data_IF_449427970828
#
_entry.id   IF_449427970828
#
_cell.length_a   1.000
_cell.length_b   1.000
_cell.length_c   1.000
_cell.angle_alpha   90.00
_cell.angle_beta   90.00
_cell.angle_gamma   90.00
#
_symmetry.space_group_name_H-M   'P 1'
#
loop_
_entity.id
_entity.type
_entity.pdbx_description
1 polymer ?
#
# COMPACT_ATOMS: atom_id res chain seq x y z
N UNK A 1 -47.92 13.17 21.67
CA UNK A 1 -46.83 13.46 21.80
C UNK A 1 -46.12 12.88 22.41
N UNK A 2 -45.41 11.70 21.04
CA UNK A 2 -44.68 10.54 21.61
C UNK A 2 -43.34 10.77 21.83
N UNK A 3 -42.39 10.40 22.54
CA UNK A 3 -40.69 10.63 22.74
C UNK A 3 -40.57 9.49 21.92
N UNK A 4 -39.27 10.62 21.09
CA UNK A 4 -38.53 10.21 20.04
C UNK A 4 -37.34 9.04 21.08
N UNK A 5 -36.89 8.17 20.66
CA UNK A 5 -36.09 7.43 21.20
C UNK A 5 -34.52 7.38 20.24
N UNK A 6 -33.48 7.70 20.87
CA UNK A 6 -32.52 8.39 19.82
C UNK A 6 -31.84 6.65 19.28
N UNK A 7 -32.07 5.74 19.51
CA UNK A 7 -31.45 4.18 19.45
C UNK A 7 -32.02 3.90 17.97
N UNK A 8 -32.55 4.71 16.96
CA UNK A 8 -33.22 4.20 15.55
C UNK A 8 -31.87 4.25 14.59
N UNK A 9 -31.24 3.01 14.76
CA UNK A 9 -30.53 2.45 13.49
C UNK A 9 -29.85 1.61 13.56
N UNK A 10 -29.69 0.55 13.89
CA UNK A 10 -29.58 -0.81 13.34
C UNK A 10 -30.04 -2.13 14.04
N UNK A 11 -31.76 -1.91 14.04
CA UNK A 11 -32.79 -2.83 14.27
C UNK A 11 -33.64 -4.10 13.57
N UNK A 12 -33.60 -3.81 12.06
CA UNK A 12 -34.33 -4.67 11.17
C UNK A 12 -34.14 -5.33 10.15
N UNK A 13 -33.04 -6.44 10.92
CA UNK A 13 -32.67 -7.42 9.71
C UNK A 13 -32.22 -8.74 10.34
N UNK A 14 -32.84 -8.84 11.91
CA UNK A 14 -32.52 -10.44 12.67
C UNK A 14 -33.91 -10.53 13.23
N UNK A 15 -35.03 -10.96 12.79
CA UNK A 15 -35.83 -11.63 13.57
C UNK A 15 -35.44 -12.90 14.14
N UNK A 16 -35.13 -13.10 15.23
CA UNK A 16 -35.08 -14.96 15.79
C UNK A 16 -33.56 -14.75 16.73
N UNK A 17 -33.81 -14.53 17.89
CA UNK A 17 -33.32 -14.70 19.12
C UNK A 17 -31.93 -15.31 19.79
N UNK A 18 -31.14 -14.65 18.83
CA UNK A 18 -29.68 -15.05 19.47
C UNK A 18 -28.87 -14.16 18.55
N UNK A 19 -28.61 -13.13 18.74
CA UNK A 19 -27.46 -12.16 18.03
C UNK A 19 -25.96 -12.69 18.24
N UNK A 20 -26.09 -13.46 17.02
CA UNK A 20 -24.54 -14.23 16.35
C UNK A 20 -23.55 -13.13 16.17
N UNK A 21 -22.81 -12.42 16.86
CA UNK A 21 -21.74 -11.40 16.14
C UNK A 21 -21.37 -12.11 14.74
N UNK A 22 -20.67 -11.09 13.97
CA UNK A 22 -20.37 -11.13 12.96
C UNK A 22 -18.84 -11.24 13.04
N UNK A 23 -18.44 -12.42 12.52
CA UNK A 23 -17.00 -13.28 12.67
C UNK A 23 -16.28 -12.34 11.52
N UNK A 24 -15.17 -11.40 11.69
CA UNK A 24 -14.66 -10.51 10.70
C UNK A 24 -13.31 -11.49 10.50
N UNK A 25 -12.89 -12.18 9.82
CA UNK A 25 -11.22 -12.56 9.27
C UNK A 25 -10.84 -11.55 8.62
N UNK A 26 -9.36 -11.26 9.26
CA UNK A 26 -8.26 -10.39 8.24
C UNK A 26 -7.15 -10.66 8.43
N UNK A 27 -7.01 -10.79 7.03
CA UNK A 27 -5.74 -11.67 6.42
C UNK A 27 -4.46 -10.23 6.65
N UNK A 28 -3.29 -10.52 6.96
CA UNK A 28 -2.22 -9.86 7.00
C UNK A 28 -2.59 -8.83 8.19
N UNK A 29 -3.29 -9.81 9.39
CA UNK A 29 -3.24 -8.48 10.30
C UNK A 29 -2.12 -8.32 10.79
N UNK A 30 -1.19 -8.59 10.97
CA UNK A 30 0.21 -8.76 11.87
C UNK A 30 0.64 -7.08 10.86
N UNK A 31 -0.09 -6.83 9.92
CA UNK A 31 0.88 -5.35 8.93
C UNK A 31 0.39 -4.19 9.37
N UNK A 32 0.47 -3.30 9.04
CA UNK A 32 0.43 -1.53 9.18
C UNK A 32 -0.89 -1.18 9.27
N UNK A 33 -1.76 -1.81 8.18
CA UNK A 33 -3.01 -1.43 7.77
C UNK A 33 -3.76 -2.61 8.47
N UNK A 34 -3.66 -3.73 8.47
CA UNK A 34 -4.56 -5.43 9.18
C UNK A 34 -4.19 -4.87 11.04
N UNK A 35 -3.58 -4.47 11.58
CA UNK A 35 -3.31 -4.55 13.36
C UNK A 35 -4.15 -2.96 13.33
N UNK A 36 -4.54 -2.17 12.54
CA UNK A 36 -5.25 -0.53 13.27
C UNK A 36 -6.86 -1.12 12.99
N UNK A 37 -7.04 -2.18 11.57
CA UNK A 37 -8.26 -2.43 11.89
C UNK A 37 -8.81 -3.18 12.95
N UNK A 38 -7.58 -4.45 13.15
CA UNK A 38 -8.19 -5.36 14.33
C UNK A 38 -8.42 -4.32 15.77
N UNK A 39 -7.61 -3.21 16.33
CA UNK A 39 -6.97 -2.38 17.16
C UNK A 39 -8.68 -1.89 17.24
N UNK A 40 -9.23 -1.14 16.15
CA UNK A 40 -10.55 -0.66 16.13
C UNK A 40 -11.32 -1.79 16.35
N UNK A 41 -12.06 -2.45 15.60
CA UNK A 41 -12.97 -3.53 15.33
C UNK A 41 -12.85 -4.09 16.72
N UNK A 42 -11.91 -4.02 17.76
CA UNK A 42 -11.86 -4.65 19.05
C UNK A 42 -13.13 -4.44 20.01
N UNK A 43 -13.78 -3.09 19.61
CA UNK A 43 -14.94 -2.60 20.40
C UNK A 43 -15.90 -3.56 20.96
N UNK A 44 -15.87 -3.54 21.98
CA UNK A 44 -17.22 -4.88 22.39
C UNK A 44 -18.64 -4.82 22.27
N UNK A 45 -18.79 -6.11 21.55
CA UNK A 45 -20.44 -6.02 21.46
C UNK A 45 -20.45 -6.29 19.94
N UNK A 46 -19.59 -5.35 18.86
CA UNK A 46 -19.50 -5.17 17.26
C UNK A 46 -19.83 -6.29 16.26
N UNK A 47 -18.39 -6.80 16.80
CA UNK A 47 -17.55 -7.94 16.17
C UNK A 47 -16.75 -9.10 16.58
N UNK A 48 -16.66 -10.38 16.38
CA UNK A 48 -16.01 -11.25 16.61
C UNK A 48 -14.78 -11.42 15.42
N UNK A 49 -13.44 -10.71 15.69
CA UNK A 49 -11.91 -10.58 15.24
C UNK A 49 -11.11 -11.91 15.40
N UNK A 50 -11.28 -12.34 13.82
CA UNK A 50 -10.00 -13.54 13.73
C UNK A 50 -9.17 -13.02 13.02
N UNK A 51 -7.58 -12.21 13.82
CA UNK A 51 -6.72 -12.13 13.17
C UNK A 51 -6.07 -13.13 12.52
N UNK A 52 -5.93 -12.99 10.62
CA UNK A 52 -4.97 -14.12 10.30
C UNK A 52 -3.33 -13.16 10.06
N UNK A 53 -2.74 -14.46 10.55
CA UNK A 53 -1.35 -13.85 10.36
C UNK A 53 -0.38 -14.70 9.18
N UNK A 54 0.85 -14.89 8.71
CA UNK A 54 1.45 -15.57 7.61
C UNK A 54 2.68 -16.07 8.73
N UNK A 55 2.94 -14.98 10.06
CA UNK A 55 4.36 -15.67 10.59
C UNK A 55 4.12 -14.54 12.18
N UNK A 56 4.24 -15.56 13.04
CA UNK A 56 4.62 -15.04 14.53
C UNK A 56 5.82 -13.50 14.02
N UNK A 57 6.79 -13.25 13.73
CA UNK A 57 7.46 -12.48 13.67
C UNK A 57 6.90 -10.85 14.05
N UNK A 58 5.99 -10.51 13.07
CA UNK A 58 5.18 -9.37 12.79
C UNK A 58 4.24 -9.28 14.21
N UNK A 59 3.91 -10.38 14.94
CA UNK A 59 2.60 -10.24 15.37
C UNK A 59 2.62 -9.59 16.61
N UNK A 60 3.85 -9.27 16.94
CA UNK A 60 4.20 -8.54 18.73
C UNK A 60 3.37 -7.49 19.09
N UNK A 61 2.82 -6.49 18.27
CA UNK A 61 1.55 -5.76 18.42
C UNK A 61 -0.12 -6.40 18.18
N UNK A 62 -0.35 -7.54 18.15
CA UNK A 62 -1.72 -7.94 18.27
C UNK A 62 -1.29 -8.86 19.62
N UNK A 63 -0.24 -9.57 19.74
CA UNK A 63 0.37 -10.72 20.93
C UNK A 63 -0.02 -10.04 22.26
N UNK A 64 0.15 -8.29 22.45
CA UNK A 64 -0.04 -7.92 23.80
C UNK A 64 -1.38 -7.54 23.83
N UNK A 65 -2.52 -7.97 22.99
CA UNK A 65 -3.80 -7.93 23.10
C UNK A 65 -4.20 -8.96 23.87
N UNK A 66 -3.37 -9.79 24.32
CA UNK A 66 -4.08 -11.56 24.68
C UNK A 66 -5.31 -12.09 23.87
N UNK A 67 -4.84 -11.82 22.06
CA UNK A 67 -5.88 -11.83 21.19
C UNK A 67 -5.51 -13.89 20.70
N UNK A 68 -6.48 -14.42 20.51
CA UNK A 68 -5.84 -15.43 19.84
C UNK A 68 -5.63 -15.64 18.25
N UNK A 69 -4.41 -15.51 17.92
CA UNK A 69 -3.59 -15.23 16.43
C UNK A 69 -4.11 -16.79 15.90
N UNK A 70 -4.35 -16.46 14.44
CA UNK A 70 -4.37 -17.65 13.81
C UNK A 70 -3.67 -17.65 12.22
N UNK A 71 -3.09 -18.61 11.83
CA UNK A 71 -1.48 -18.83 11.03
C UNK A 71 -2.00 -19.12 9.84
N UNK A 72 -2.04 -18.96 8.62
CA UNK A 72 -2.39 -19.44 7.58
C UNK A 72 -1.80 -18.93 6.11
N UNK A 73 -0.70 -19.71 5.58
CA UNK A 73 0.20 -19.32 4.36
C UNK A 73 -1.12 -19.25 3.05
N UNK A 74 -1.31 -18.22 2.02
CA UNK A 74 -2.24 -18.14 1.16
C UNK A 74 -1.67 -18.71 -0.01
N UNK A 75 -0.79 -19.87 0.03
CA UNK A 75 -0.40 -20.84 -1.18
C UNK A 75 -0.94 -22.43 -0.61
N UNK A 76 -1.35 -22.35 0.60
CA UNK A 76 -2.21 -23.39 0.92
C UNK A 76 -4.02 -23.12 0.88
N UNK A 77 -4.43 -24.12 0.27
CA UNK A 77 -5.91 -23.81 0.68
C UNK A 77 -6.45 -24.21 1.45
N UNK A 78 -5.86 -25.92 1.84
CA UNK A 78 -6.04 -26.36 3.60
C UNK A 78 -5.71 -24.97 4.70
N UNK A 79 -4.81 -25.07 4.55
CA UNK A 79 -4.76 -23.66 5.80
C UNK A 79 -5.67 -22.38 5.73
N UNK A 80 -6.13 -22.09 4.73
CA UNK A 80 -6.71 -21.09 4.49
C UNK A 80 -8.31 -21.13 5.13
N UNK A 81 -8.87 -22.91 4.37
CA UNK A 81 -9.85 -22.87 5.01
C UNK A 81 -10.02 -23.32 6.85
N UNK A 82 -9.17 -23.58 7.06
CA UNK A 82 -9.32 -23.91 8.88
C UNK A 82 -9.38 -22.25 8.84
N UNK A 83 -8.21 -21.51 8.41
CA UNK A 83 -8.55 -20.09 9.55
C UNK A 83 -9.68 -19.41 9.20
N UNK A 84 -10.69 -19.84 7.73
CA UNK A 84 -11.81 -19.17 7.35
C UNK A 84 -13.34 -19.78 7.90
N UNK A 85 -13.15 -21.00 8.51
CA UNK A 85 -14.49 -21.97 8.89
C UNK A 85 -14.95 -21.02 10.09
N UNK A 86 -16.25 -20.80 9.77
CA UNK A 86 -17.40 -20.34 10.66
C UNK A 86 -17.03 -18.57 10.79
N UNK A 87 -16.35 -17.92 9.59
CA UNK A 87 -16.38 -16.79 9.40
C UNK A 87 -17.30 -16.02 8.52
N UNK A 88 -17.93 -15.40 8.79
CA UNK A 88 -18.81 -14.44 7.60
C UNK A 88 -18.39 -13.64 6.98
N UNK A 89 -17.16 -12.68 7.40
CA UNK A 89 -16.80 -11.43 6.72
C UNK A 89 -15.44 -11.69 6.53
N UNK A 90 -14.65 -11.46 4.83
CA UNK A 90 -13.06 -11.78 5.05
C UNK A 90 -12.38 -10.32 4.58
N UNK A 91 -12.00 -9.38 5.07
CA UNK A 91 -10.98 -8.31 4.97
C UNK A 91 -9.58 -8.72 4.56
N UNK A 92 -9.06 -8.44 3.13
CA UNK A 92 -8.14 -8.80 2.78
C UNK A 92 -6.94 -7.93 2.77
N UNK A 93 -5.92 -7.74 3.12
CA UNK A 93 -4.65 -6.85 3.58
C UNK A 93 -3.45 -6.84 3.31
N UNK A 94 -3.72 -8.26 2.68
CA UNK A 94 -2.24 -9.63 2.97
C UNK A 94 -1.33 -8.63 2.04
N UNK A 95 -0.20 -8.69 2.31
CA UNK A 95 0.62 -8.40 1.08
C UNK A 95 2.08 -9.40 0.92
N UNK A 96 1.62 -11.17 0.44
CA UNK A 96 2.64 -11.97 0.27
C UNK A 96 3.73 -11.68 -0.57
N UNK A 97 4.57 -12.81 -0.67
CA UNK A 97 5.72 -12.64 -1.76
C UNK A 97 4.66 -12.45 -3.07
N UNK A 98 5.52 -12.05 -4.13
CA UNK A 98 5.48 -11.68 -5.71
C UNK A 98 4.22 -13.27 -6.09
N UNK A 99 5.12 -13.88 -6.15
CA UNK A 99 4.58 -15.23 -6.91
C UNK A 99 3.13 -15.47 -6.08
N UNK A 100 3.00 -15.47 -5.25
CA UNK A 100 1.30 -15.53 -4.23
C UNK A 100 0.62 -14.54 -4.49
N UNK A 101 1.39 -12.73 -4.88
CA UNK A 101 0.18 -12.01 -5.02
C UNK A 101 -1.01 -12.31 -5.60
N UNK A 102 -0.89 -13.06 -6.65
CA UNK A 102 -2.43 -13.60 -7.44
C UNK A 102 -3.06 -15.37 -7.45
N UNK A 103 -1.64 -15.71 -6.92
CA UNK A 103 -2.43 -17.51 -7.01
C UNK A 103 -3.07 -17.48 -5.69
N UNK A 104 -2.34 -16.83 -4.46
CA UNK A 104 -2.57 -16.80 -3.17
C UNK A 104 -3.98 -16.15 -3.00
N UNK A 105 -4.31 -14.73 -3.69
CA UNK A 105 -5.46 -13.97 -3.84
C UNK A 105 -6.83 -14.94 -4.26
N UNK A 106 -6.58 -16.01 -5.39
CA UNK A 106 -7.15 -16.70 -6.21
C UNK A 106 -7.65 -18.08 -4.66
N UNK A 107 -7.20 -18.82 -4.55
CA UNK A 107 -7.56 -19.64 -3.47
C UNK A 107 -7.92 -19.25 -2.20
N UNK A 108 -7.42 -18.29 -1.18
CA UNK A 108 -8.32 -17.05 -0.68
C UNK A 108 -9.79 -16.90 -1.22
N UNK A 109 -10.54 -16.51 -1.95
CA UNK A 109 -11.44 -16.84 -2.43
C UNK A 109 -12.37 -17.42 -3.14
N UNK A 110 -11.81 -18.54 -3.78
CA UNK A 110 -12.33 -20.27 -3.86
C UNK A 110 -12.38 -20.42 -2.21
N UNK A 111 -11.92 -20.30 -1.25
CA UNK A 111 -12.01 -20.56 -0.13
C UNK A 111 -13.11 -19.80 0.17
N UNK A 112 -13.22 -18.43 0.10
CA UNK A 112 -14.67 -17.80 0.64
C UNK A 112 -15.81 -18.20 0.15
N UNK A 113 -15.57 -18.58 -1.30
CA UNK A 113 -17.04 -19.18 -1.84
C UNK A 113 -17.47 -20.25 -0.89
N UNK A 114 -16.53 -21.51 -1.10
CA UNK A 114 -16.94 -22.72 -0.53
C UNK A 114 -17.07 -22.65 1.10
N UNK A 115 -16.74 -21.34 2.00
CA UNK A 115 -17.10 -21.50 2.94
C UNK A 115 -18.36 -20.15 3.37
N UNK A 116 -19.21 -20.24 2.22
CA UNK A 116 -20.11 -18.78 2.15
C UNK A 116 -20.10 -17.95 2.81
N UNK A 117 -18.71 -17.21 2.40
CA UNK A 117 -18.47 -16.11 2.96
C UNK A 117 -19.23 -14.95 2.54
N UNK A 118 -19.89 -13.57 2.88
CA UNK A 118 -21.17 -12.87 2.68
C UNK A 118 -20.52 -11.92 2.14
N UNK A 119 -19.63 -11.60 2.96
CA UNK A 119 -18.73 -10.35 2.56
C UNK A 119 -16.99 -10.43 2.17
N UNK A 120 -16.51 -10.00 0.72
CA UNK A 120 -15.14 -10.04 0.63
C UNK A 120 -14.72 -8.61 0.52
N UNK A 121 -13.97 -7.87 1.83
CA UNK A 121 -13.36 -6.51 1.20
C UNK A 121 -11.87 -6.49 1.05
N UNK A 122 -11.13 -6.15 -0.13
CA UNK A 122 -9.94 -6.09 -0.80
C UNK A 122 -9.35 -4.52 -1.10
N UNK A 123 -8.24 -4.57 0.30
CA UNK A 123 -7.52 -3.80 0.24
C UNK A 123 -6.23 -3.80 -1.52
N UNK A 124 -6.79 -2.47 -2.53
CA UNK A 124 -5.98 -2.49 -3.71
C UNK A 124 -5.04 -0.81 -3.43
N UNK A 125 -5.05 -0.04 -4.33
CA UNK A 125 -4.34 1.05 -4.33
C UNK A 125 -4.56 1.90 -5.71
N UNK A 126 -4.59 3.16 -5.62
CA UNK A 126 -4.84 4.55 -6.62
C UNK A 126 -3.24 4.28 -7.27
N UNK A 127 -1.90 3.46 -7.12
CA UNK A 127 -1.19 2.72 -7.96
C UNK A 127 -1.47 1.85 -8.90
N UNK A 128 -2.84 1.50 -9.64
CA UNK A 128 -3.33 0.51 -10.55
C UNK A 128 -3.47 1.76 -11.64
N UNK A 129 -3.63 3.01 -11.36
CA UNK A 129 -3.56 3.79 -12.38
C UNK A 129 -2.11 4.86 -12.80
N UNK A 130 -1.25 4.17 -12.24
CA UNK A 130 0.31 4.01 -12.75
C UNK A 130 0.80 5.47 -12.53
N UNK A 131 2.13 5.28 -12.21
CA UNK A 131 3.28 6.50 -11.47
C UNK A 131 4.36 7.29 -12.91
N UNK A 132 3.88 8.18 -13.16
CA UNK A 132 2.66 9.31 -12.40
C UNK A 132 1.32 8.73 -13.41
N UNK A 133 0.00 8.94 -12.52
CA UNK A 133 -1.17 8.75 -12.88
C UNK A 133 -1.59 9.18 -14.22
N UNK A 134 -2.41 9.16 -14.93
CA UNK A 134 -3.07 10.03 -15.76
C UNK A 134 -3.44 11.49 -15.02
N UNK A 135 -3.37 12.80 -15.73
CA UNK A 135 -4.38 13.36 -15.62
C UNK A 135 -6.06 13.55 -15.36
N UNK A 136 -6.27 12.57 -15.86
CA UNK A 136 -7.97 12.36 -15.75
C UNK A 136 -8.01 11.46 -15.04
N UNK A 137 -7.42 10.62 -13.88
CA UNK A 137 -7.65 10.08 -13.09
C UNK A 137 -7.56 10.42 -11.59
N UNK A 138 -8.87 11.24 -11.56
CA UNK A 138 -9.31 12.09 -10.40
C UNK A 138 -10.21 10.93 -9.74
N UNK A 139 -10.90 9.91 -10.75
CA UNK A 139 -12.18 9.17 -10.05
C UNK A 139 -11.96 7.61 -10.85
N UNK A 140 -12.53 6.79 -10.33
CA UNK A 140 -12.09 4.99 -10.84
C UNK A 140 -13.00 4.86 -12.02
N UNK A 141 -13.59 5.51 -12.70
CA UNK A 141 -13.51 5.73 -14.38
C UNK A 141 -12.84 5.48 -15.24
N UNK A 142 -11.58 6.28 -14.46
CA UNK A 142 -10.09 6.73 -15.45
C UNK A 142 -9.75 4.94 -15.33
N UNK A 143 -9.08 5.17 -16.72
CA UNK A 143 -8.21 3.89 -17.51
C UNK A 143 -7.08 3.50 -16.39
N UNK A 144 -6.95 2.02 -15.80
CA UNK A 144 -5.85 2.28 -14.94
C UNK A 144 -4.41 1.68 -16.29
N UNK A 145 -3.17 2.18 -15.67
CA UNK A 145 -2.61 2.81 -16.90
C UNK A 145 -1.07 1.95 -16.01
N UNK A 146 -0.95 1.45 -15.47
CA UNK A 146 -0.08 -0.01 -14.56
C UNK A 146 1.21 -0.48 -15.09
N UNK A 147 2.30 -0.22 -15.12
CA UNK A 147 3.07 -0.63 -16.12
C UNK A 147 3.29 -2.12 -15.24
N UNK A 148 3.84 -3.58 -16.26
CA UNK A 148 3.97 -4.50 -15.90
C UNK A 148 5.12 -4.38 -14.81
N UNK A 149 5.13 -5.83 -13.84
CA UNK A 149 6.00 -5.79 -12.89
C UNK A 149 6.03 -5.00 -12.03
N UNK A 150 5.33 -3.65 -12.00
CA UNK A 150 5.53 -2.67 -10.88
C UNK A 150 4.06 -3.67 -10.02
N UNK A 151 3.88 -2.71 -8.81
CA UNK A 151 3.16 -2.95 -7.27
C UNK A 151 2.16 -2.72 -7.85
N UNK A 152 1.36 -1.16 -8.55
CA UNK A 152 0.24 -0.95 -9.10
C UNK A 152 -0.24 -2.08 -10.40
N UNK A 153 0.77 -2.73 -10.97
CA UNK A 153 0.29 -3.50 -12.10
C UNK A 153 -0.23 -4.76 -11.03
N UNK A 154 0.43 -5.22 -10.37
CA UNK A 154 -0.16 -6.85 -9.52
C UNK A 154 -1.40 -6.19 -8.83
N UNK A 155 -1.36 -5.08 -7.83
CA UNK A 155 -2.71 -4.71 -7.47
C UNK A 155 -4.38 -4.20 -8.68
N UNK A 156 -3.28 -3.87 -10.04
CA UNK A 156 -4.33 -4.18 -10.91
C UNK A 156 -5.08 -5.37 -11.29
N UNK A 157 -3.96 -6.91 -11.18
CA UNK A 157 -4.66 -7.83 -11.57
C UNK A 157 -5.35 -8.71 -10.28
N UNK A 158 -4.87 -8.28 -9.09
CA UNK A 158 -5.54 -8.39 -7.34
C UNK A 158 -7.42 -7.96 -8.44
N UNK A 159 -7.45 -6.95 -8.91
CA UNK A 159 -8.69 -6.40 -8.58
C UNK A 159 -9.62 -6.59 -9.95
N UNK A 160 -8.80 -7.14 -10.82
CA UNK A 160 -9.66 -7.77 -11.97
C UNK A 160 -9.75 -9.03 -11.39
N UNK A 161 -9.24 -9.87 -10.78
CA UNK A 161 -9.65 -10.94 -10.27
C UNK A 161 -10.90 -10.88 -9.17
N UNK A 162 -10.57 -10.34 -8.01
CA UNK A 162 -11.69 -9.36 -7.32
C UNK A 162 -12.84 -9.76 -8.23
N UNK A 163 -13.28 -8.74 -9.03
CA UNK A 163 -14.20 -8.36 -9.89
C UNK A 163 -14.91 -9.42 -10.72
N UNK A 164 -13.98 -10.67 -10.77
CA UNK A 164 -14.40 -11.91 -11.88
C UNK A 164 -14.78 -12.76 -10.47
N UNK A 165 -14.45 -12.71 -9.31
CA UNK A 165 -14.56 -13.74 -8.64
C UNK A 165 -16.26 -12.93 -7.69
N UNK A 166 -16.47 -11.99 -7.77
CA UNK A 166 -17.35 -11.03 -7.40
C UNK A 166 -19.11 -10.99 -8.55
N UNK A 167 -18.59 -11.59 -9.97
CA UNK A 167 -19.47 -12.42 -10.77
C UNK A 167 -19.80 -14.09 -10.45
N UNK A 168 -19.04 -14.39 -9.82
CA UNK A 168 -18.85 -15.87 -9.37
C UNK A 168 -20.13 -15.70 -8.16
N UNK A 169 -20.63 -15.20 -7.98
CA UNK A 169 -21.15 -14.63 -6.24
C UNK A 169 -20.76 -14.73 -5.28
N UNK A 170 -19.38 -14.15 -5.17
CA UNK A 170 -18.49 -13.78 -4.11
C UNK A 170 -18.70 -12.00 -3.77
N UNK A 171 -19.48 -11.58 -2.95
CA UNK A 171 -20.02 -10.44 -2.65
C UNK A 171 -18.60 -9.58 -2.70
N UNK A 172 -18.12 -8.94 -3.16
CA UNK A 172 -16.65 -8.19 -3.11
C UNK A 172 -16.97 -6.42 -2.92
N UNK A 173 -16.16 -6.04 -2.45
CA UNK A 173 -15.53 -4.19 -2.15
C UNK A 173 -14.04 -4.32 -2.55
N UNK A 174 -13.86 -3.38 -3.04
CA UNK A 174 -12.23 -3.07 -3.46
C UNK A 174 -11.99 -1.33 -3.09
N UNK A 175 -11.20 -1.45 -2.27
CA UNK A 175 -10.91 -0.07 -1.34
C UNK A 175 -9.28 0.54 -2.25
N UNK A 176 -9.31 1.32 -2.47
CA UNK A 176 -8.35 1.88 -3.51
C UNK A 176 -7.72 3.31 -2.45
N UNK A 177 -7.05 2.86 -1.75
CA UNK A 177 -5.97 4.03 -1.17
C UNK A 177 -5.04 4.85 -1.76
N UNK A 178 -4.41 5.30 -1.40
CA UNK A 178 -3.45 6.67 -1.97
C UNK A 178 -1.89 6.26 -0.78
N UNK A 179 -1.35 6.86 -0.15
CA UNK A 179 -0.35 6.87 1.04
C UNK A 179 -1.12 6.47 2.06
N UNK A 180 -0.78 5.81 3.19
CA UNK A 180 -1.53 5.73 4.58
C UNK A 180 -0.98 6.81 5.60
N UNK A 181 -1.44 7.46 6.06
CA UNK A 181 -0.72 8.22 7.16
C UNK A 181 -1.44 7.52 8.54
N UNK A 182 -1.00 8.01 9.58
CA UNK A 182 -1.30 8.04 11.26
C UNK A 182 -0.05 7.15 11.97
N UNK A 183 -0.19 6.61 12.82
CA UNK A 183 0.86 5.81 13.86
C UNK A 183 1.35 4.70 13.52
N UNK A 184 2.23 4.65 13.72
CA UNK A 184 3.23 3.48 12.84
C UNK A 184 3.54 3.31 11.07
N UNK A 185 2.92 4.63 10.27
CA UNK A 185 2.57 4.88 9.20
C UNK A 185 4.58 4.54 8.51
N UNK A 186 4.77 3.69 7.72
CA UNK A 186 5.78 3.73 6.98
C UNK A 186 5.87 4.94 5.84
N UNK A 187 5.21 5.16 5.26
CA UNK A 187 5.10 6.14 4.48
C UNK A 187 5.50 7.72 5.19
N UNK A 188 5.44 8.13 6.33
CA UNK A 188 5.15 9.36 7.13
C UNK A 188 6.57 9.09 7.89
N UNK A 189 6.79 7.94 8.15
CA UNK A 189 8.52 7.67 8.89
C UNK A 189 9.69 7.19 7.60
N UNK A 190 9.49 7.31 6.09
CA UNK A 190 9.88 7.09 5.50
C UNK A 190 10.44 8.89 5.01
N UNK A 191 9.24 9.35 4.98
CA UNK A 191 9.15 11.42 4.59
C UNK A 191 9.87 11.95 5.57
N UNK A 192 9.73 11.83 7.15
CA UNK A 192 10.55 12.23 7.85
C UNK A 192 11.93 11.87 8.17
N UNK A 193 12.27 10.71 7.93
CA UNK A 193 13.66 10.25 7.85
C UNK A 193 14.28 10.78 6.27
N UNK A 194 13.79 10.93 5.52
CA UNK A 194 14.48 11.64 4.28
C UNK A 194 14.41 13.53 4.46
N UNK A 195 13.39 13.50 5.32
CA UNK A 195 13.84 15.20 5.66
C UNK A 195 14.81 15.46 6.40
N UNK A 196 15.09 14.92 7.71
CA UNK A 196 16.23 14.76 8.56
C UNK A 196 17.55 14.89 8.14
N UNK A 197 17.39 14.08 7.07
CA UNK A 197 19.01 13.63 5.85
C UNK A 197 18.91 14.67 4.89
N UNK A 198 18.09 15.67 5.47
CA UNK A 198 18.06 16.68 3.86
C UNK A 198 17.80 16.54 2.60
N UNK A 199 17.31 15.06 2.53
CA UNK A 199 17.42 14.52 0.97
C UNK A 199 15.64 15.06 0.43
N UNK A 200 14.75 16.18 1.19
CA UNK A 200 13.58 16.34 0.49
C UNK A 200 13.69 17.53 0.36
N UNK A 201 13.06 17.61 -1.05
CA UNK A 201 12.64 18.91 -1.69
C UNK A 201 11.20 18.75 -1.68
N UNK A 202 10.92 20.48 -2.11
CA UNK A 202 9.47 20.76 -2.84
C UNK A 202 9.08 20.97 -3.98
N UNK A 203 8.99 20.14 -5.04
CA UNK A 203 8.09 20.47 -6.15
C UNK A 203 7.46 21.24 -6.31
N UNK A 204 7.60 22.73 -6.69
CA UNK A 204 7.18 24.43 -7.11
C UNK A 204 6.56 24.84 -5.80
N UNK A 205 7.49 24.47 -4.61
CA UNK A 205 7.19 24.92 -3.63
C UNK A 205 6.10 23.84 -2.42
N UNK A 206 5.76 22.92 -3.43
CA UNK A 206 4.85 21.71 -2.55
C UNK A 206 3.35 22.08 -2.51
N UNK A 207 2.91 23.11 -3.79
CA UNK A 207 1.51 23.24 -4.04
C UNK A 207 0.81 22.48 -5.36
N UNK A 208 1.56 21.30 -4.94
CA UNK A 208 0.91 19.67 -5.50
C UNK A 208 -0.15 18.58 -4.53
N UNK A 209 -0.74 18.50 -4.66
CA UNK A 209 -1.57 17.51 -4.15
C UNK A 209 -0.77 16.24 -3.46
N UNK A 210 -1.20 16.33 -2.45
CA UNK A 210 -0.30 14.95 -1.43
C UNK A 210 -1.99 14.24 -1.30
N UNK A 211 -2.19 12.98 -1.76
CA UNK A 211 -3.04 12.57 -1.48
C UNK A 211 -2.74 11.35 -0.50
N UNK A 212 -3.35 11.34 0.53
CA UNK A 212 -3.12 10.85 1.92
C UNK A 212 -4.56 9.90 2.23
N UNK A 213 -4.77 9.53 3.32
CA UNK A 213 -5.49 8.77 4.00
C UNK A 213 -5.28 8.64 5.11
N UNK A 214 -5.59 8.70 6.31
CA UNK A 214 -5.08 8.47 8.21
C UNK A 214 -5.73 6.83 7.94
N UNK A 215 -5.41 6.40 8.47
CA UNK A 215 -5.42 4.77 9.14
C UNK A 215 -6.75 4.85 9.70
N UNK A 216 -7.29 5.49 10.08
CA UNK A 216 -8.28 5.44 11.02
C UNK A 216 -9.58 5.79 10.01
N UNK A 217 -9.61 6.77 8.98
CA UNK A 217 -10.08 6.62 7.97
C UNK A 217 -10.23 5.57 6.95
N UNK A 218 -9.45 5.08 6.75
CA UNK A 218 -9.45 3.92 5.68
C UNK A 218 -10.20 2.79 6.84
N UNK A 219 -9.67 2.71 8.11
CA UNK A 219 -10.52 1.63 8.82
C UNK A 219 -12.28 2.10 8.80
N UNK A 220 -12.41 2.74 9.31
CA UNK A 220 -13.65 3.60 9.02
C UNK A 220 -14.21 3.19 7.46
N UNK A 221 -13.73 3.27 6.36
CA UNK A 221 -13.76 2.79 5.40
C UNK A 221 -14.35 1.53 5.15
N UNK A 222 -13.38 0.46 6.08
CA UNK A 222 -13.49 -0.98 5.66
C UNK A 222 -14.65 -1.51 6.82
N UNK A 223 -15.00 -0.77 7.60
CA UNK A 223 -16.26 -1.18 8.49
C UNK A 223 -17.59 -0.94 7.13
N UNK A 224 -17.43 0.24 6.62
CA UNK A 224 -18.91 0.52 5.85
C UNK A 224 -18.69 -0.16 4.66
N UNK A 225 -17.64 -0.92 4.06
CA UNK A 225 -17.59 -2.02 3.46
C UNK A 225 -17.93 -3.00 3.90
N UNK A 226 -17.92 -3.43 5.16
CA UNK A 226 -18.52 -5.11 5.63
C UNK A 226 -20.27 -4.67 5.48
N UNK A 227 -20.51 -3.67 5.33
CA UNK A 227 -22.47 -3.86 5.61
C UNK A 227 -22.63 -3.07 4.49
N UNK A 228 -22.18 -2.78 3.52
CA UNK A 228 -22.59 -1.75 2.19
C UNK A 228 -23.57 -2.78 1.80
N UNK A 229 -24.80 -2.31 1.52
CA UNK A 229 -25.77 -3.34 0.32
C UNK A 229 -25.70 -3.63 -0.59
N UNK A 230 -25.08 -2.66 -1.78
CA UNK A 230 -24.85 -3.32 -2.64
C UNK A 230 -23.45 -3.34 -3.36
N UNK A 231 -22.74 -4.01 -2.85
CA UNK A 231 -21.34 -4.27 -3.52
C UNK A 231 -21.26 -4.78 -5.24
N UNK A 232 -20.32 -3.92 -5.53
CA UNK A 232 -20.22 -3.77 -7.33
C UNK A 232 -19.59 -4.67 -7.07
N UNK A 233 -17.83 -5.02 -6.95
CA UNK A 233 -16.77 -5.72 -7.12
C UNK A 233 -15.83 -4.98 -7.81
N UNK A 234 -15.93 -3.44 -8.13
CA UNK A 234 -15.14 -2.25 -8.34
C UNK A 234 -14.75 -1.48 -7.43
N UNK A 235 -13.66 -0.97 -7.88
CA UNK A 235 -12.54 0.14 -7.30
C UNK A 235 -13.79 1.21 -6.92
N UNK A 236 -13.33 1.61 -5.71
CA UNK A 236 -13.61 2.97 -4.72
C UNK A 236 -12.49 3.33 -3.76
N UNK A 237 -12.39 4.38 -4.64
CA UNK A 237 -11.40 5.43 -3.90
C UNK A 237 -11.78 6.04 -2.28
N UNK A 238 -10.67 5.78 -1.54
CA UNK A 238 -10.78 5.91 -0.16
C UNK A 238 -9.67 6.70 0.73
N UNK A 239 -9.74 8.24 0.42
CA UNK A 239 -9.46 9.66 0.00
C UNK A 239 -9.56 10.43 1.51
N UNK A 240 -9.01 10.88 2.20
CA UNK A 240 -9.06 12.12 2.98
C UNK A 240 -9.98 13.20 2.90
N UNK A 241 -10.93 13.71 2.98
CA UNK A 241 -11.78 14.61 2.85
C UNK A 241 -11.10 15.98 2.72
N UNK A 242 -10.32 16.04 3.59
CA UNK A 242 -9.58 17.62 3.44
C UNK A 242 -8.54 17.56 2.59
N UNK A 243 -8.39 18.87 1.38
CA UNK A 243 -7.32 18.47 0.31
C UNK A 243 -6.15 19.13 1.19
N UNK A 244 -5.14 18.36 0.88
CA UNK A 244 -3.62 19.00 1.20
C UNK A 244 -2.90 18.74 0.41
N UNK A 245 -1.84 19.27 0.42
CA UNK A 245 -0.30 19.80 -0.20
C UNK A 245 0.92 18.75 0.14
N UNK A 246 1.44 18.88 -0.50
CA UNK A 246 3.35 18.81 0.22
C UNK A 246 3.38 19.74 0.50
N UNK A 247 3.25 20.54 0.61
CA UNK A 247 3.79 21.91 2.05
C UNK A 247 3.15 21.38 3.15
N UNK A 248 1.63 21.58 2.96
CA UNK A 248 1.02 21.13 4.44
C UNK A 248 1.40 19.80 4.85
N UNK A 249 1.93 18.68 4.25
CA UNK A 249 2.13 17.38 4.82
C UNK A 249 4.11 17.57 5.32
N UNK A 250 4.84 18.53 5.43
CA UNK A 250 5.84 19.02 5.47
C UNK A 250 6.20 19.64 6.83
N UNK A 251 5.43 20.64 6.92
CA UNK A 251 4.85 21.49 7.76
C UNK A 251 4.43 20.95 8.99
N UNK A 252 3.26 19.89 8.76
CA UNK A 252 3.04 18.87 9.67
C UNK A 252 4.29 18.12 10.42
N UNK A 253 5.12 17.52 9.73
CA UNK A 253 6.15 17.33 10.22
C UNK A 253 7.40 17.63 10.83
N UNK A 254 7.42 18.99 10.29
CA UNK A 254 8.66 20.33 10.70
C UNK A 254 8.47 20.02 12.28
N UNK A 255 7.43 19.76 13.07
CA UNK A 255 7.99 19.95 14.83
C UNK A 255 8.72 18.53 15.01
N UNK A 256 8.71 17.59 14.14
CA UNK A 256 9.68 16.13 14.34
C UNK A 256 10.79 16.31 13.67
N UNK A 257 11.03 17.26 13.00
CA UNK A 257 12.53 17.18 12.18
C UNK A 257 14.07 17.56 12.29
N UNK A 258 13.39 17.90 13.92
CA UNK A 258 15.30 17.60 14.74
C UNK A 258 16.29 18.57 14.39
N UNK A 259 15.61 19.93 14.35
CA UNK A 259 16.69 20.92 13.88
C UNK A 259 17.04 20.73 12.07
N UNK A 260 16.45 19.85 11.44
CA UNK A 260 16.67 20.07 9.61
C UNK A 260 16.23 21.39 9.03
N UNK A 261 16.65 21.84 8.10
CA UNK A 261 16.63 22.75 7.35
C UNK A 261 15.40 22.72 6.80
N UNK A 262 14.65 23.81 6.36
CA UNK A 262 13.67 23.98 5.90
C UNK A 262 13.85 23.57 4.42
N UNK A 263 12.85 22.30 3.60
CA UNK A 263 13.05 21.61 2.27
C UNK A 263 13.35 22.75 1.32
N UNK A 264 14.10 22.77 0.25
CA UNK A 264 14.65 23.87 -0.68
C UNK A 264 13.48 23.65 -1.65
N UNK A 265 12.67 24.36 -2.40
CA UNK A 265 12.07 24.54 -3.52
C UNK A 265 13.02 24.32 -4.85
N UNK A 266 12.18 22.99 -5.98
CA UNK A 266 12.73 22.98 -6.73
C UNK A 266 11.44 22.74 -7.96
N UNK A 267 12.29 23.12 -9.29
CA UNK A 267 11.16 23.12 -10.43
C UNK A 267 10.56 21.38 -10.55
N UNK A 268 9.65 21.58 -11.45
CA UNK A 268 8.79 19.99 -12.04
C UNK A 268 9.81 19.87 -12.29
N UNK A 269 11.03 20.35 -13.82
CA UNK A 269 11.68 19.86 -14.57
C UNK A 269 12.71 19.44 -13.89
N UNK A 270 13.58 20.10 -12.63
CA UNK A 270 14.40 19.55 -11.90
C UNK A 270 14.43 18.33 -11.13
N UNK A 271 13.01 18.58 -10.84
CA UNK A 271 12.47 16.44 -10.53
C UNK A 271 11.95 15.79 -11.15
N UNK A 272 11.97 15.96 -12.72
CA UNK A 272 11.57 15.26 -13.24
C UNK A 272 12.91 14.52 -13.57
N UNK A 273 13.98 15.17 -13.67
CA UNK A 273 15.39 15.17 -13.88
C UNK A 273 16.03 14.16 -12.86
N UNK A 274 15.94 14.16 -11.54
CA UNK A 274 16.59 13.51 -10.74
C UNK A 274 15.51 12.26 -10.44
N UNK A 275 14.23 12.19 -11.17
CA UNK A 275 13.98 10.85 -11.20
C UNK A 275 14.17 10.30 -12.49
N UNK A 276 14.54 10.41 -13.63
CA UNK A 276 15.19 10.26 -14.70
C UNK A 276 16.25 9.29 -15.20
N UNK A 277 17.60 10.26 -13.52
CA UNK A 277 18.76 9.81 -13.30
C UNK A 277 18.62 8.80 -12.46
N UNK A 278 17.86 8.56 -11.74
CA UNK A 278 17.58 7.19 -10.73
C UNK A 278 16.90 5.79 -12.28
N UNK A 279 16.20 6.24 -12.94
CA UNK A 279 15.74 4.88 -13.47
C UNK A 279 17.41 4.76 -14.48
N UNK A 280 17.69 5.59 -15.51
CA UNK A 280 18.60 5.26 -15.69
C UNK A 280 20.26 4.72 -14.87
N UNK A 281 20.31 4.81 -13.43
CA UNK A 281 21.47 4.19 -12.57
C UNK A 281 20.71 2.94 -12.47
N UNK A 282 19.76 2.37 -12.43
CA UNK A 282 18.74 1.19 -12.37
C UNK A 282 18.68 0.40 -13.25
N UNK A 283 19.03 0.49 -14.60
CA UNK A 283 18.66 0.34 -15.90
C UNK A 283 20.28 -0.51 -16.29
N UNK A 284 21.35 0.56 -15.58
CA UNK A 284 22.39 0.06 -15.22
C UNK A 284 23.41 -0.76 -14.67
N UNK A 285 23.07 -0.50 -13.59
CA UNK A 285 22.98 -1.55 -12.85
C UNK A 285 22.45 -2.74 -12.35
N UNK A 286 21.08 -2.95 -13.89
CA UNK A 286 20.72 -4.30 -13.62
C UNK A 286 21.49 -5.28 -15.13
N UNK A 287 21.97 -4.28 -15.75
CA UNK A 287 22.93 -4.34 -16.90
C UNK A 287 24.18 -5.32 -15.97
N UNK A 288 24.73 -4.18 -15.22
CA UNK A 288 25.88 -4.50 -13.96
C UNK A 288 25.78 -5.90 -13.95
N UNK A 289 24.71 -6.50 -13.07
CA UNK A 289 24.18 -7.64 -12.33
C UNK A 289 24.01 -8.85 -12.99
N UNK A 290 23.48 -8.57 -14.55
CA UNK A 290 23.51 -9.74 -15.90
C UNK A 290 25.02 -10.22 -16.02
N UNK A 291 26.07 -9.03 -15.92
CA UNK A 291 27.26 -8.83 -16.94
C UNK A 291 27.89 -9.92 -15.83
N UNK A 292 27.85 -9.37 -14.09
CA UNK A 292 28.49 -10.00 -13.16
C UNK A 292 28.20 -11.76 -13.34
N UNK A 293 26.74 -12.50 -13.48
CA UNK A 293 26.37 -13.29 -13.40
C UNK A 293 26.85 -14.22 -14.67
N UNK A 294 26.81 -13.66 -15.39
CA UNK A 294 27.50 -14.38 -16.97
C UNK A 294 29.03 -14.03 -16.86
N UNK A 295 29.64 -13.31 -15.90
CA UNK A 295 31.31 -13.14 -15.97
C UNK A 295 31.44 -14.37 -15.03
N UNK A 296 30.80 -14.95 -14.00
CA UNK A 296 31.28 -16.51 -13.40
C UNK A 296 31.68 -17.42 -13.96
N UNK A 297 32.55 -18.36 -13.72
CA UNK A 297 33.04 -19.26 -14.35
C UNK A 297 32.14 -20.20 -14.41
N UNK A 298 31.36 -20.36 -12.91
CA UNK A 298 30.10 -21.61 -13.15
C UNK A 298 29.06 -21.33 -13.90
N UNK A 299 28.83 -20.51 -14.01
CA UNK A 299 27.82 -19.44 -15.24
C UNK A 299 27.85 -19.69 -16.24
N UNK A 300 29.00 -19.92 -16.88
CA UNK A 300 29.41 -20.62 -17.99
C UNK A 300 29.29 -21.97 -18.37
N UNK A 301 29.40 -22.74 -17.67
CA UNK A 301 29.32 -23.87 -18.02
C UNK A 301 28.16 -24.33 -17.82
N UNK A 302 26.79 -23.87 -17.00
CA UNK A 302 25.86 -24.05 -17.03
C UNK A 302 25.08 -23.50 -18.35
N UNK A 303 25.26 -22.35 -19.12
CA UNK A 303 24.95 -21.62 -20.16
C UNK A 303 25.33 -22.62 -21.27
N UNK A 304 26.75 -23.31 -21.12
CA UNK A 304 27.18 -24.19 -22.84
C UNK A 304 26.02 -25.57 -22.47
N UNK A 305 25.57 -25.86 -21.43
CA UNK A 305 24.46 -26.93 -20.95
C UNK A 305 23.36 -26.20 -21.49
N UNK A 306 23.06 -25.36 -21.83
CA UNK A 306 21.60 -24.84 -22.04
C UNK A 306 21.61 -24.73 -23.51
N UNK A 307 20.70 -25.60 -24.37
CA UNK A 307 20.33 -25.07 -25.64
C UNK A 307 19.86 -23.76 -25.66
N UNK A 308 19.11 -23.17 -25.15
CA UNK A 308 18.16 -21.78 -25.37
C UNK A 308 19.39 -20.86 -25.28
N UNK A 309 20.01 -20.49 -23.77
CA UNK A 309 20.52 -20.13 -23.56
C UNK A 309 22.06 -19.37 -25.07
N UNK A 310 22.68 -21.02 -25.38
CA UNK A 310 23.29 -21.22 -26.39
C UNK A 310 22.93 -20.10 -27.86
N UNK A 311 21.69 -20.61 -28.06
CA UNK A 311 20.93 -20.07 -29.54
C UNK A 311 20.53 -18.53 -29.07
N UNK A 312 20.50 -17.95 -27.61
CA UNK A 312 20.14 -16.63 -27.52
C UNK A 312 21.74 -16.35 -27.90
N UNK A 313 22.66 -16.58 -26.92
CA UNK A 313 23.91 -16.13 -27.02
C UNK A 313 24.04 -15.63 -28.95
N UNK A 314 24.18 -17.16 -29.56
CA UNK A 314 24.47 -16.96 -30.73
C UNK A 314 23.64 -15.87 -32.00
N UNK A 315 22.27 -15.53 -31.56
CA UNK A 315 21.53 -14.72 -31.87
C UNK A 315 21.90 -13.04 -31.29
N UNK A 316 22.20 -13.16 -30.14
CA UNK A 316 22.94 -11.49 -30.09
C UNK A 316 24.65 -11.60 -30.54
N UNK A 317 25.47 -12.29 -31.06
CA UNK A 317 26.46 -12.29 -31.69
C UNK A 317 25.85 -11.97 -32.96
N UNK A 318 25.20 -12.49 -33.50
CA UNK A 318 24.56 -12.12 -35.11
C UNK A 318 24.04 -10.83 -35.53
N UNK A 319 23.19 -10.31 -34.43
CA UNK A 319 23.23 -9.15 -34.31
C UNK A 319 23.70 -8.17 -34.59
N UNK A 320 24.78 -8.07 -33.49
CA UNK A 320 26.05 -7.01 -33.15
C UNK A 320 26.73 -7.32 -34.69
N UNK A 321 26.71 -8.25 -35.43
CA UNK A 321 27.95 -8.32 -36.83
C UNK A 321 27.00 -7.32 -37.80
N UNK A 322 25.87 -7.29 -37.65
CA UNK A 322 25.09 -6.37 -38.73
C UNK A 322 24.95 -5.03 -38.04
N UNK A 323 25.27 -4.46 -37.23
CA UNK A 323 25.44 -3.33 -36.44
C UNK A 323 26.54 -2.25 -37.19
N UNK A 324 26.06 -1.23 -37.40
CA UNK A 324 26.76 0.02 -38.09
C UNK A 324 28.42 0.21 -37.30
N UNK A 325 29.93 -0.17 -37.81
CA UNK A 325 30.90 -0.08 -37.13
C UNK A 325 31.08 0.99 -35.93
N UNK A 326 30.17 2.29 -35.90
CA UNK A 326 29.93 3.07 -35.09
C UNK A 326 28.99 2.75 -33.30
N UNK A 327 27.86 2.01 -33.89
CA UNK A 327 27.15 1.48 -32.63
C UNK A 327 27.81 0.05 -32.45
N UNK A 328 28.17 -0.88 -33.40
CA UNK A 328 29.28 -1.93 -33.05
C UNK A 328 30.52 -1.99 -31.45
N UNK A 329 30.84 -0.38 -31.95
CA UNK A 329 31.92 -0.08 -30.80
C UNK A 329 31.27 0.60 -29.46
N UNK A 330 30.28 1.09 -29.83
CA UNK A 330 29.26 2.21 -28.49
C UNK A 330 28.62 0.75 -27.67
N UNK A 331 28.23 -0.31 -28.42
CA UNK A 331 27.51 -1.84 -27.45
C UNK A 331 29.12 -2.23 -27.03
N UNK A 332 30.12 -1.99 -27.50
CA UNK A 332 31.40 -3.36 -27.18
C UNK A 332 32.12 -2.32 -25.95
N UNK A 333 32.41 -0.98 -26.26
CA UNK A 333 32.23 0.16 -24.86
C UNK A 333 31.62 -0.21 -23.83
N UNK A 334 30.41 -0.12 -23.87
CA UNK A 334 29.40 -0.20 -22.78
C UNK A 334 29.58 -1.53 -22.23
N UNK A 335 29.85 -2.93 -23.20
CA UNK A 335 29.96 -4.13 -22.58
C UNK A 335 31.25 -4.26 -21.93
N UNK A 336 32.88 -3.59 -22.29
CA UNK A 336 33.73 -3.51 -21.71
C UNK A 336 34.10 -2.51 -20.36
N UNK A 337 33.06 -2.05 -19.85
CA UNK A 337 32.60 -1.02 -19.21
C UNK A 337 34.06 -0.04 -19.18
N UNK A 338 34.43 0.52 -20.26
CA UNK A 338 34.91 2.25 -20.20
C UNK A 338 33.33 3.11 -20.36
N UNK A 339 33.20 3.03 -18.54
CA UNK A 339 32.17 3.86 -18.41
C UNK A 339 33.29 5.25 -18.29
N UNK A 340 32.74 6.48 -19.01
CA UNK A 340 32.50 7.74 -18.90
C UNK A 340 32.77 7.66 -17.26
N UNK A 341 33.96 8.34 -16.50
CA UNK A 341 33.67 8.42 -15.02
C UNK A 341 32.08 9.49 -15.03
N UNK A 342 31.33 8.80 -14.21
CA UNK A 342 29.99 9.82 -13.95
C UNK A 342 30.98 10.85 -13.22
N UNK A 343 30.37 12.23 -13.78
CA UNK A 343 30.64 13.44 -13.50
C UNK A 343 30.18 13.14 -12.05
N UNK A 344 30.78 13.32 -10.96
CA UNK A 344 30.81 13.39 -9.45
C UNK A 344 29.67 14.75 -9.44
N UNK A 345 28.71 14.22 -9.20
CA UNK A 345 27.16 15.53 -9.01
C UNK A 345 27.75 16.43 -7.38
N UNK A 346 28.18 17.06 -7.70
CA UNK A 346 28.11 17.65 -6.72
C UNK A 346 27.07 18.63 -5.83
N UNK A 347 25.83 18.35 -6.26
CA UNK A 347 24.50 19.07 -5.55
C UNK A 347 23.92 18.40 -4.96
N UNK A 348 22.74 18.73 -4.31
CA UNK A 348 21.84 17.90 -2.91
C UNK A 348 21.57 16.87 -3.86
N UNK A 349 21.41 15.52 -2.67
CA UNK A 349 21.12 14.03 -3.33
C UNK A 349 19.16 14.26 -2.87
N UNK A 350 18.93 15.20 -3.82
CA UNK A 350 17.30 14.44 -3.64
C UNK A 350 16.82 13.03 -3.81
N UNK A 351 16.02 12.94 -2.98
CA UNK A 351 15.46 11.34 -2.84
C UNK A 351 14.07 11.30 -3.84
N UNK A 352 15.11 10.73 -5.63
CA UNK A 352 13.85 10.09 -6.50
C UNK A 352 12.24 9.99 -6.42
N UNK A 353 12.38 9.18 -5.24
CA UNK A 353 10.76 8.08 -4.83
C UNK A 353 10.17 9.62 -4.50
N UNK A 354 10.61 10.53 -3.68
CA UNK A 354 9.35 11.65 -2.92
C UNK A 354 9.36 12.59 -3.82
N UNK A 355 10.12 12.58 -5.02
CA UNK A 355 9.90 13.89 -6.38
C UNK A 355 9.01 13.41 -7.32
N UNK A 356 8.86 11.94 -7.45
CA UNK A 356 7.98 11.48 -8.08
C UNK A 356 6.71 11.18 -7.62
N UNK A 357 6.33 11.05 -6.76
CA UNK A 357 5.55 11.51 -5.39
C UNK A 357 4.55 12.51 -5.79
N UNK A 358 5.53 14.08 -6.04
CA UNK A 358 4.86 14.99 -5.82
C UNK A 358 4.67 15.63 -7.33
N UNK A 359 5.22 14.51 -8.26
CA UNK A 359 5.19 15.21 -9.71
C UNK A 359 3.76 14.02 -10.10
N UNK A 360 2.66 13.56 -9.09
CA UNK A 360 1.57 12.97 -9.67
C UNK A 360 0.59 13.56 -10.10
N UNK A 361 0.88 15.24 -9.57
CA UNK A 361 -0.01 16.31 -9.70
C UNK A 361 -1.81 16.17 -9.86
N UNK A 362 -2.10 14.83 -9.55
CA UNK A 362 -3.62 14.43 -9.46
C UNK A 362 -4.36 14.01 -8.20
N UNK A 363 -5.23 14.91 -7.64
CA UNK A 363 -5.89 14.77 -6.38
C UNK A 363 -7.05 13.82 -6.85
N UNK A 364 -7.21 12.90 -6.38
CA UNK A 364 -8.25 11.50 -6.49
C UNK A 364 -9.55 12.39 -5.63
N UNK A 365 -10.72 11.95 -6.61
CA UNK A 365 -12.17 12.14 -5.15
C UNK A 365 -12.48 10.46 -4.46
N UNK A 366 -13.11 11.10 -3.26
CA UNK A 366 -13.75 10.04 -2.40
C UNK A 366 -15.21 9.79 -2.85
N UNK A 367 -15.62 10.61 -3.66
CA UNK A 367 -17.05 10.78 -4.22
C UNK A 367 -17.59 9.76 -4.28
N UNK A 368 -17.70 8.61 -4.85
CA UNK A 368 -18.44 6.96 -4.69
C UNK A 368 -17.57 6.68 -3.77
N UNK A 369 -16.80 6.56 -2.68
CA UNK A 369 -17.08 5.77 -1.10
C UNK A 369 -18.17 6.47 -0.59
N UNK A 370 -18.26 8.20 -0.68
CA UNK A 370 -19.24 8.65 -0.04
C UNK A 370 -20.73 8.30 -0.19
N UNK A 371 -20.95 7.77 -1.73
CA UNK A 371 -21.80 7.77 -1.97
C UNK A 371 -22.71 6.16 -2.11
N UNK A 372 -21.53 5.20 -2.10
CA UNK A 372 -21.43 3.86 -2.22
C UNK A 372 -21.46 3.22 -0.48
N UNK A 373 -20.56 3.80 0.36
CA UNK A 373 -20.20 3.09 1.52
C UNK A 373 -20.67 4.17 2.33
N UNK A 374 -21.28 5.52 2.16
CA UNK A 374 -21.21 6.58 3.48
C UNK A 374 -20.22 6.65 3.97
N UNK A 375 -19.15 6.65 3.22
CA UNK A 375 -17.67 7.03 4.09
C UNK A 375 -17.82 8.49 4.38
N UNK A 376 -16.89 9.14 5.48
CA UNK A 376 -16.72 10.29 5.83
C UNK A 376 -15.43 10.19 6.74
N UNK A 377 -14.58 11.08 6.43
CA UNK A 377 -13.17 11.32 7.22
C UNK A 377 -13.60 11.43 8.89
N UNK A 378 -13.56 10.99 9.45
CA UNK A 378 -13.84 10.58 10.82
C UNK A 378 -12.28 11.48 11.66
N UNK A 379 -11.30 11.64 11.00
CA UNK A 379 -10.26 12.79 11.30
C UNK A 379 -9.74 13.32 10.33
N UNK A 380 -9.31 15.02 10.74
CA UNK A 380 -9.05 16.04 9.85
C UNK A 380 -7.31 15.50 9.91
N UNK A 381 -6.52 15.69 8.76
CA UNK A 381 -5.33 16.34 8.65
C UNK A 381 -4.66 16.67 10.04
N UNK A 382 -4.88 17.56 10.53
CA UNK A 382 -4.01 18.30 11.70
C UNK A 382 -4.67 17.22 12.76
N UNK A 383 -5.78 16.47 13.13
CA UNK A 383 -5.65 15.56 14.20
C UNK A 383 -4.33 14.28 13.62
N UNK A 384 -4.64 14.12 12.71
CA UNK A 384 -3.63 12.75 11.88
C UNK A 384 -2.19 13.26 12.38
N UNK A 385 -1.92 14.24 12.30
CA UNK A 385 -0.70 14.68 12.39
C UNK A 385 0.17 15.22 13.98
N UNK A 386 -0.85 15.43 14.83
CA UNK A 386 -0.80 15.39 15.95
C UNK A 386 -0.88 14.10 16.60
N UNK A 387 -0.96 13.05 16.22
CA UNK A 387 -1.53 11.49 16.65
C UNK A 387 -0.45 11.00 16.32
N UNK A 388 0.28 11.13 14.98
CA UNK A 388 1.51 10.67 14.32
C UNK A 388 2.24 11.27 15.30
N UNK A 389 2.57 12.42 15.14
CA UNK A 389 3.67 13.34 16.21
C UNK A 389 3.72 12.53 17.92
N UNK A 390 2.54 12.90 18.75
CA UNK A 390 2.76 12.23 19.84
C UNK A 390 3.11 10.62 20.32
N UNK A 391 2.25 9.70 18.75
CA UNK A 391 2.83 8.01 19.16
C UNK A 391 4.81 8.58 18.29
N UNK A 392 5.06 8.90 17.56
CA UNK A 392 6.39 9.14 17.32
C UNK A 392 7.15 9.45 18.49
N UNK A 393 6.99 10.52 19.28
CA UNK A 393 7.55 11.15 20.44
C UNK A 393 7.56 9.72 21.54
N UNK A 394 6.57 9.31 21.72
CA UNK A 394 6.62 7.95 22.82
C UNK A 394 7.58 6.83 22.09
N UNK A 395 7.48 6.34 20.91
CA UNK A 395 8.25 5.12 20.66
C UNK A 395 9.53 5.61 20.09
N UNK A 396 10.27 6.76 20.07
CA UNK A 396 11.79 7.34 19.91
C UNK A 396 12.11 7.95 20.99
N UNK A 397 11.48 8.39 22.26
CA UNK A 397 11.65 8.44 23.13
C UNK A 397 11.96 10.49 23.36
N UNK A 398 11.14 11.07 22.63
CA UNK A 398 11.40 12.36 22.58
C UNK A 398 10.14 13.19 23.18
N UNK A 399 9.61 12.38 24.63
CA UNK A 399 8.84 13.45 25.41
C UNK A 399 8.20 12.51 26.19
N UNK A 400 7.07 13.17 26.64
CA UNK A 400 5.89 12.74 27.62
C UNK A 400 4.73 12.20 26.53
N UNK A 401 4.24 11.19 25.95
CA UNK A 401 3.00 10.88 25.54
C UNK A 401 2.02 11.21 26.57
N UNK A 402 0.85 11.82 25.53
CA UNK A 402 -0.36 12.22 26.09
C UNK A 402 -1.27 10.79 25.37
N UNK A 403 -1.21 9.90 26.26
CA UNK A 403 -1.87 8.92 25.99
C UNK A 403 -3.41 8.85 26.06
N UNK A 404 -3.97 10.13 26.76
CA UNK A 404 -5.72 10.24 26.74
C UNK A 404 -5.81 10.01 25.15
N UNK A 405 -4.94 10.83 24.31
CA UNK A 405 -5.52 11.35 23.10
C UNK A 405 -5.52 9.55 21.89
N UNK A 406 -4.04 8.48 22.48
CA UNK A 406 -4.54 7.74 22.16
C UNK A 406 -5.24 6.60 22.37
N UNK A 407 -5.87 6.94 23.77
CA UNK A 407 -6.81 6.07 23.62
C UNK A 407 -8.07 6.77 23.45
N UNK A 408 -8.52 7.85 23.20
CA UNK A 408 -9.57 8.35 22.27
C UNK A 408 -9.71 7.86 21.24
N UNK A 409 -8.66 7.66 19.97
CA UNK A 409 -8.42 7.30 19.02
C UNK A 409 -8.66 5.50 18.95
N UNK A 410 -8.28 4.61 20.22
CA UNK A 410 -8.19 3.27 19.78
C UNK A 410 -8.69 2.68 21.97
N UNK A 411 -10.07 3.52 22.22
CA UNK A 411 -10.70 3.66 23.20
C UNK A 411 -10.42 1.89 24.00
N UNK A 412 -10.67 1.06 23.06
CA UNK A 412 -10.49 -0.48 23.47
C UNK A 412 -9.09 -1.30 23.44
N UNK A 413 -8.44 -0.59 23.15
CA UNK A 413 -6.66 -0.97 23.50
C UNK A 413 -6.20 -0.78 24.19
N UNK A 414 -6.78 -0.51 25.34
CA UNK A 414 -5.99 0.21 26.57
C UNK A 414 -6.57 -0.65 27.47
N UNK A 415 -7.55 -1.08 27.64
CA UNK A 415 -8.45 -1.98 28.54
C UNK A 415 -7.78 -3.39 29.45
N UNK A 416 -6.28 -2.91 29.11
CA UNK A 416 -5.31 -4.45 29.88
C UNK A 416 -4.41 -3.66 30.45
N UNK A 417 -4.86 -3.34 31.84
CA UNK A 417 -4.14 -3.19 32.83
C UNK A 417 -3.76 -4.42 34.06
#
# INVERSE_FOLDING_TARGET
MPKTDESGLVQDFWQGGVTFMTTVAIFGASGYVGSALVERMLAPGTYKIRPIIHTSGNAWRLARRGMRLWSADLGSREQVREALRGCDVVVNCAWPPQELMISGLRNLMEVCISEDVKRFVHLSSVAVYGEPPPADSTCEEAEPRAKKGTYGWYKLQQDRLVEKFHHKGLPSVVLCPPNISGPNSPYLLQVLETFRKGGLALVDGGKWPCNLVDVVNLASAVENALTCDHPDGKRIFVIDDEPITWRDLVDGLMPLADGAAVPSSISTEEAQEVVRRQREREALSLLGVVRQILGLPQTRDIARGSPFLVRSYGRIRRITQWLPRGMAGRLTALMEGRSRIAKVYSGPVWSPKLCAHQLRKVRHSSDRARKQLGYTSPIRFSQSMAIFRQWYEVYHGYGSADWLLLRNLYPHAVQVG
#
